data_IF_815387187448
#
_entry.id   IF_815387187448
#
_cell.length_a   1.000
_cell.length_b   1.000
_cell.length_c   1.000
_cell.angle_alpha   90.00
_cell.angle_beta   90.00
_cell.angle_gamma   90.00
#
_symmetry.space_group_name_H-M   'P 1'
#
loop_
_entity.id
_entity.type
_entity.pdbx_description
1 polymer ?
#
# COMPACT_ATOMS: atom_id res chain seq x y z
N UNK A 1 30.96 -3.01 20.78
CA UNK A 1 29.47 -3.43 20.59
C UNK A 1 28.38 -2.85 20.26
N UNK A 2 27.67 -2.70 18.79
CA UNK A 2 27.34 -2.18 17.49
C UNK A 2 26.23 -3.11 17.63
N UNK A 3 25.04 -3.00 18.53
CA UNK A 3 23.82 -3.24 17.94
C UNK A 3 23.32 -1.35 17.71
N UNK A 4 23.08 -1.45 16.73
CA UNK A 4 21.76 -0.14 16.14
C UNK A 4 21.54 -0.65 14.47
N UNK A 5 20.43 -1.04 14.49
CA UNK A 5 19.73 -0.74 13.01
C UNK A 5 19.91 -1.19 11.58
N UNK A 6 19.42 -2.86 12.08
CA UNK A 6 19.30 -3.71 10.74
C UNK A 6 17.93 -4.15 11.05
N UNK A 7 16.49 -3.60 11.76
CA UNK A 7 15.56 -3.59 11.81
C UNK A 7 14.78 -3.51 10.26
N UNK A 8 15.04 -2.05 9.37
CA UNK A 8 14.17 -1.65 8.09
C UNK A 8 14.59 -2.84 7.18
N UNK A 9 16.01 -3.56 7.07
CA UNK A 9 16.17 -3.99 6.20
C UNK A 9 15.25 -5.79 5.80
N UNK A 10 14.64 -6.16 6.73
CA UNK A 10 14.02 -7.53 7.07
C UNK A 10 12.77 -7.21 7.29
N UNK A 11 11.99 -6.32 7.00
CA UNK A 11 10.74 -5.52 7.39
C UNK A 11 9.76 -6.72 6.09
N UNK A 12 8.94 -6.78 6.69
CA UNK A 12 7.95 -7.25 5.39
C UNK A 12 6.99 -6.67 5.40
N UNK A 13 5.78 -6.19 4.23
CA UNK A 13 4.68 -5.72 4.25
C UNK A 13 3.91 -6.76 3.49
N UNK A 14 3.01 -6.73 4.46
CA UNK A 14 1.34 -7.47 3.43
C UNK A 14 0.26 -6.33 3.11
N UNK A 15 0.30 -6.78 1.71
CA UNK A 15 -0.80 -6.31 1.05
C UNK A 15 -1.94 -6.97 0.85
N UNK A 16 -2.89 -6.91 1.54
CA UNK A 16 -3.94 -6.71 1.36
C UNK A 16 -5.44 -5.90 0.91
N UNK A 17 -5.75 -6.99 -0.17
CA UNK A 17 -6.66 -6.62 -1.12
C UNK A 17 -8.31 -6.56 -1.15
N UNK A 18 -9.17 -6.41 -0.80
CA UNK A 18 -10.65 -7.70 -0.92
C UNK A 18 -11.72 -6.41 -0.15
N UNK A 19 -12.65 -7.33 -0.22
CA UNK A 19 -13.33 -6.60 0.48
C UNK A 19 -14.85 -7.67 0.98
N UNK A 20 -15.81 -7.19 1.79
CA UNK A 20 -17.18 -8.42 1.97
C UNK A 20 -17.65 -9.18 0.83
N UNK A 21 -18.16 -10.44 1.36
CA UNK A 21 -18.90 -10.85 0.54
C UNK A 21 -20.29 -10.78 0.93
N UNK A 22 -21.59 -11.09 -0.52
CA UNK A 22 -22.64 -10.88 0.14
C UNK A 22 -23.31 -11.23 0.93
N UNK A 23 -22.62 -12.77 1.85
CA UNK A 23 -23.64 -13.21 2.95
C UNK A 23 -23.18 -12.35 4.53
N UNK A 24 -21.88 -11.58 4.12
CA UNK A 24 -21.70 -10.59 5.17
C UNK A 24 -22.92 -9.53 5.68
N UNK A 25 -23.68 -9.07 4.62
CA UNK A 25 -24.96 -8.21 4.33
C UNK A 25 -26.22 -8.98 4.77
N UNK A 26 -25.81 -10.10 4.81
CA UNK A 26 -27.04 -10.92 5.07
C UNK A 26 -27.56 -11.01 6.80
N UNK A 27 -26.52 -10.75 7.55
CA UNK A 27 -26.13 -10.91 8.90
C UNK A 27 -26.83 -9.90 9.53
N UNK A 28 -27.09 -9.94 10.88
CA UNK A 28 -27.89 -8.80 11.78
C UNK A 28 -26.66 -7.65 12.00
N UNK A 29 -27.10 -6.69 12.07
CA UNK A 29 -25.72 -5.28 12.55
C UNK A 29 -25.00 -5.97 13.93
N UNK A 30 -26.38 -6.84 14.70
CA UNK A 30 -25.81 -7.44 15.96
C UNK A 30 -24.28 -8.48 15.67
N UNK A 31 -24.83 -9.64 14.59
CA UNK A 31 -23.78 -10.31 14.19
C UNK A 31 -22.35 -9.55 13.76
N UNK A 32 -22.65 -8.70 12.79
CA UNK A 32 -21.69 -7.97 12.08
C UNK A 32 -20.86 -7.43 13.15
N UNK A 33 -21.20 -6.40 14.56
CA UNK A 33 -20.83 -6.31 15.40
C UNK A 33 -19.67 -7.01 16.16
N UNK A 34 -20.11 -8.06 16.71
CA UNK A 34 -19.58 -9.02 17.27
C UNK A 34 -18.66 -10.01 16.61
N UNK A 35 -18.90 -9.88 15.35
CA UNK A 35 -17.73 -10.40 14.48
C UNK A 35 -16.21 -9.68 14.61
N UNK A 36 -16.76 -8.59 14.27
CA UNK A 36 -15.96 -6.99 14.11
C UNK A 36 -14.66 -6.88 15.63
N UNK A 37 -15.41 -7.17 16.75
CA UNK A 37 -15.31 -6.98 18.34
C UNK A 37 -13.95 -8.26 18.14
N UNK A 38 -14.53 -9.55 17.82
CA UNK A 38 -13.91 -10.58 17.87
C UNK A 38 -12.52 -10.43 17.22
N UNK A 39 -12.81 -10.05 15.74
CA UNK A 39 -11.78 -9.89 14.61
C UNK A 39 -10.65 -8.87 15.15
N UNK A 40 -10.89 -7.43 15.22
CA UNK A 40 -10.37 -6.70 16.34
C UNK A 40 -9.27 -7.21 17.67
N UNK A 41 -9.87 -7.83 18.37
CA UNK A 41 -9.23 -8.56 19.51
C UNK A 41 -8.17 -9.47 19.33
N UNK A 42 -8.24 -10.36 18.06
CA UNK A 42 -7.43 -11.20 17.35
C UNK A 42 -6.30 -10.51 16.81
N UNK A 43 -6.78 -9.56 15.72
CA UNK A 43 -5.62 -8.24 15.32
C UNK A 43 -4.60 -7.67 16.23
N UNK A 44 -5.54 -7.46 17.48
CA UNK A 44 -4.01 -6.46 18.80
C UNK A 44 -3.58 -7.19 19.22
N UNK A 45 -3.96 -8.95 19.89
CA UNK A 45 -3.26 -10.00 20.08
C UNK A 45 -1.62 -9.99 18.67
N UNK A 46 -2.32 -10.05 17.52
CA UNK A 46 -0.67 -10.40 16.59
C UNK A 46 -0.16 -8.96 16.97
N UNK A 47 -0.88 -7.65 16.72
CA UNK A 47 0.47 -6.27 16.63
C UNK A 47 1.20 -6.24 17.62
N UNK A 48 0.18 -7.01 19.49
CA UNK A 48 1.05 -6.71 21.01
C UNK A 48 2.92 -7.66 20.80
N UNK A 49 2.27 -8.91 20.10
CA UNK A 49 3.22 -10.07 20.16
C UNK A 49 4.49 -9.51 19.14
N UNK A 50 4.05 -9.39 17.53
CA UNK A 50 4.74 -9.32 16.82
C UNK A 50 5.06 -8.24 16.65
N UNK A 51 4.88 -6.51 17.02
CA UNK A 51 4.70 -5.21 17.13
C UNK A 51 4.75 -4.59 15.49
N UNK A 52 4.05 -4.26 15.46
CA UNK A 52 3.73 -3.98 13.61
C UNK A 52 4.39 -2.50 14.05
N UNK A 53 4.75 -2.19 12.57
CA UNK A 53 5.22 -1.27 11.98
C UNK A 53 4.71 0.05 11.52
N UNK A 54 3.91 -0.39 10.56
CA UNK A 54 2.52 0.41 9.77
C UNK A 54 1.65 0.08 9.61
N UNK A 55 0.38 0.63 9.53
CA UNK A 55 -0.75 -0.03 9.57
C UNK A 55 -1.46 0.86 8.71
N UNK A 56 -2.23 0.59 7.09
CA UNK A 56 -2.59 1.80 6.27
C UNK A 56 -3.96 1.29 5.99
N UNK A 57 -5.02 1.64 5.33
CA UNK A 57 -6.07 1.05 5.39
C UNK A 57 -6.52 2.24 3.55
N UNK A 58 -7.08 1.82 2.94
CA UNK A 58 -7.72 2.82 1.42
C UNK A 58 -8.61 2.27 1.64
N UNK A 59 -9.86 2.95 1.03
CA UNK A 59 -11.03 2.27 0.05
C UNK A 59 -11.14 2.89 -1.30
N UNK A 60 -11.11 2.24 -2.06
CA UNK A 60 -11.37 2.53 -3.26
C UNK A 60 -11.97 3.42 -4.16
N UNK A 61 -12.29 3.97 -4.85
CA UNK A 61 -13.09 5.23 -5.08
C UNK A 61 -14.24 4.28 -6.21
N UNK A 62 -13.67 3.48 -7.07
CA UNK A 62 -14.65 2.47 -8.12
C UNK A 62 -14.43 1.09 -7.74
N UNK A 63 -14.92 0.60 -6.65
CA UNK A 63 -14.87 -1.05 -6.42
C UNK A 63 -15.31 -1.89 -7.48
N UNK A 64 -14.36 -3.02 -7.50
CA UNK A 64 -14.55 -4.14 -8.88
C UNK A 64 -14.69 -5.21 -7.64
N UNK A 65 -15.68 -5.89 -8.29
CA UNK A 65 -16.19 -7.30 -7.92
C UNK A 65 -16.36 -6.92 -6.36
N UNK A 66 -15.66 -8.00 -5.73
CA UNK A 66 -15.12 -8.31 -4.32
C UNK A 66 -14.36 -6.80 -3.73
N UNK A 67 -13.64 -6.64 -4.72
CA UNK A 67 -12.41 -5.20 -4.45
C UNK A 67 -13.07 -3.97 -3.71
N UNK A 68 -13.07 -3.72 -2.45
CA UNK A 68 -13.56 -2.27 -1.94
C UNK A 68 -12.28 -1.86 -1.15
N UNK A 69 -11.47 -2.57 -0.57
CA UNK A 69 -10.56 -1.80 0.20
C UNK A 69 -9.13 -2.72 -0.26
N UNK A 70 -8.28 -1.52 0.14
CA UNK A 70 -6.47 -1.94 0.37
C UNK A 70 -6.03 -2.04 1.52
N UNK A 71 -5.52 -2.46 2.28
CA UNK A 71 -4.44 -2.44 3.29
C UNK A 71 -2.85 -2.58 2.79
N UNK A 72 -1.92 -1.72 3.62
CA UNK A 72 -0.62 -1.71 3.41
C UNK A 72 -0.15 -1.99 5.00
N UNK A 73 -0.04 -3.36 5.77
CA UNK A 73 0.56 -3.98 7.09
C UNK A 73 1.80 -3.89 6.79
N UNK A 74 2.83 -3.13 7.71
CA UNK A 74 4.55 -4.01 7.75
C UNK A 74 4.82 -4.27 9.26
N UNK A 75 5.30 -5.39 9.32
CA UNK A 75 5.89 -6.41 10.40
C UNK A 75 7.59 -6.07 9.97
N UNK A 76 8.31 -5.92 11.26
CA UNK A 76 9.16 -6.03 11.35
C UNK A 76 10.05 -7.24 11.15
N UNK A 77 9.53 -8.74 10.99
CA UNK A 77 9.76 -10.14 10.64
C UNK A 77 8.86 -10.49 9.43
N UNK A 78 8.83 -11.48 9.23
CA UNK A 78 8.18 -12.67 8.15
C UNK A 78 7.10 -13.61 9.29
N UNK A 79 6.81 -13.83 10.02
CA UNK A 79 6.25 -14.07 11.21
C UNK A 79 5.37 -13.03 11.97
N UNK A 80 5.57 -12.59 11.88
CA UNK A 80 4.23 -11.33 12.30
C UNK A 80 3.81 -10.91 11.13
N UNK A 81 4.01 -10.89 9.81
CA UNK A 81 3.24 -10.90 8.71
C UNK A 81 2.70 -12.63 8.60
N UNK A 82 2.99 -13.59 8.59
CA UNK A 82 2.26 -14.66 8.31
C UNK A 82 0.83 -14.65 9.63
N UNK A 83 1.52 -14.27 10.78
CA UNK A 83 0.67 -14.27 11.97
C UNK A 83 -0.54 -13.54 11.51
N UNK A 84 -0.57 -12.70 10.50
CA UNK A 84 -1.09 -11.47 10.31
C UNK A 84 -2.40 -12.14 9.18
N UNK A 85 -1.83 -13.14 7.97
CA UNK A 85 -2.54 -13.29 7.58
C UNK A 85 -3.38 -14.83 7.67
N UNK A 86 -3.14 -15.33 8.74
CA UNK A 86 -3.35 -16.56 9.52
C UNK A 86 -4.65 -16.17 10.35
N UNK A 87 -4.32 -14.38 11.20
CA UNK A 87 -5.62 -14.66 11.78
C UNK A 87 -6.55 -13.82 11.09
N UNK A 88 -6.44 -12.95 9.94
CA UNK A 88 -7.44 -12.84 8.80
C UNK A 88 -8.37 -13.95 8.34
N UNK A 89 -7.79 -15.10 7.89
CA UNK A 89 -8.04 -15.97 7.44
C UNK A 89 -9.28 -17.03 8.47
N UNK A 90 -9.05 -16.60 9.91
CA UNK A 90 -9.98 -17.40 11.01
C UNK A 90 -11.30 -17.16 10.95
N UNK A 91 -12.10 -18.37 11.23
CA UNK A 91 -13.37 -18.38 11.13
C UNK A 91 -13.77 -17.48 12.84
N UNK A 92 -14.90 -16.88 12.88
CA UNK A 92 -15.79 -16.98 11.89
C UNK A 92 -15.57 -15.63 10.47
N UNK A 93 -14.88 -14.55 11.23
CA UNK A 93 -14.76 -13.07 10.48
C UNK A 93 -13.80 -13.51 8.74
N UNK A 94 -12.92 -14.25 8.93
CA UNK A 94 -12.26 -14.31 7.71
C UNK A 94 -14.03 -15.24 6.91
N UNK A 95 -14.31 -16.06 7.25
CA UNK A 95 -15.46 -16.51 5.96
C UNK A 95 -16.28 -15.26 5.23
N UNK A 96 -16.40 -14.30 5.64
CA UNK A 96 -17.27 -13.06 4.95
C UNK A 96 -16.44 -12.19 4.09
N UNK A 97 -14.61 -12.77 3.99
CA UNK A 97 -13.94 -11.59 3.13
C UNK A 97 -13.51 -12.30 2.10
N UNK A 98 -13.52 -11.73 1.01
CA UNK A 98 -12.77 -11.85 0.03
C UNK A 98 -11.37 -11.68 -0.57
N UNK A 99 -10.23 -11.88 -0.40
CA UNK A 99 -9.10 -11.24 0.35
C UNK A 99 -8.28 -12.18 -0.58
N UNK A 100 -6.98 -11.53 -1.11
CA UNK A 100 -6.00 -11.65 -1.61
C UNK A 100 -4.86 -10.77 -0.68
N UNK A 101 -3.57 -12.07 -0.46
CA UNK A 101 -2.55 -11.25 0.03
C UNK A 101 -1.17 -10.95 -0.56
N UNK A 102 -0.70 -10.25 -0.72
CA UNK A 102 0.69 -10.13 -1.26
C UNK A 102 1.91 -9.81 -0.29
N UNK A 103 2.82 -10.52 -0.14
CA UNK A 103 3.97 -10.02 0.52
C UNK A 103 5.10 -9.35 -0.34
N UNK A 104 5.99 -8.53 0.38
CA UNK A 104 6.68 -7.47 -0.20
C UNK A 104 7.92 -6.91 0.50
N UNK A 105 9.00 -6.35 0.08
CA UNK A 105 9.63 -5.74 0.83
C UNK A 105 9.62 -3.95 0.51
N UNK A 106 9.96 -3.07 1.34
CA UNK A 106 10.04 -1.66 0.97
C UNK A 106 11.62 -1.51 0.14
N UNK A 107 11.15 -0.60 -1.57
CA UNK A 107 12.63 -0.60 -2.24
C UNK A 107 12.68 0.74 -1.22
N UNK A 108 13.86 0.77 -1.18
CA UNK A 108 14.66 1.66 -0.55
C UNK A 108 15.24 2.88 -1.22
N UNK A 109 15.64 2.60 -2.31
CA UNK A 109 16.52 3.48 -3.41
C UNK A 109 15.69 2.93 -5.10
N UNK A 110 14.75 3.96 -5.46
CA UNK A 110 14.56 3.76 -6.50
C UNK A 110 15.30 5.12 -7.06
N UNK A 111 15.66 5.38 -8.14
CA UNK A 111 16.10 6.25 -9.21
C UNK A 111 15.22 7.66 -8.94
N UNK A 112 13.63 7.69 -9.09
CA UNK A 112 12.45 8.47 -9.06
C UNK A 112 13.19 9.06 -7.42
N UNK A 113 13.63 8.28 -6.34
CA UNK A 113 13.54 8.59 -4.92
C UNK A 113 14.42 9.61 -4.91
N UNK A 114 15.43 9.42 -5.34
CA UNK A 114 17.10 10.53 -5.74
C UNK A 114 16.08 11.94 -6.21
N UNK A 115 14.81 11.90 -7.16
CA UNK A 115 15.03 13.30 -7.92
C UNK A 115 13.94 13.83 -6.78
N UNK A 116 13.14 13.14 -6.21
CA UNK A 116 12.08 13.62 -5.11
C UNK A 116 12.73 13.73 -3.84
N UNK A 117 13.79 13.27 -3.52
CA UNK A 117 14.61 13.85 -2.21
C UNK A 117 15.00 15.46 -1.92
N UNK A 118 15.31 15.34 -3.25
CA UNK A 118 15.99 16.78 -3.48
C UNK A 118 14.43 17.97 -3.00
N UNK A 119 13.64 17.55 -3.56
CA UNK A 119 12.33 18.55 -2.86
C UNK A 119 12.34 17.71 -1.35
N UNK A 120 12.73 18.84 -0.65
CA UNK A 120 11.84 18.86 0.99
C UNK A 120 10.83 17.94 1.69
N UNK A 121 10.92 17.48 2.63
CA UNK A 121 9.87 17.13 3.58
C UNK A 121 9.39 16.02 3.15
N UNK A 122 9.25 14.88 2.41
CA UNK A 122 8.89 13.75 3.36
C UNK A 122 9.63 13.41 4.98
N UNK A 123 8.03 13.57 5.55
CA UNK A 123 8.47 13.61 6.97
C UNK A 123 9.01 12.17 7.47
N UNK A 124 10.03 12.33 8.00
CA UNK A 124 11.00 11.43 7.71
C UNK A 124 10.08 10.66 9.24
N UNK A 125 9.93 9.46 8.71
CA UNK A 125 9.26 8.76 10.11
C UNK A 125 10.36 8.53 11.19
N UNK A 126 10.03 9.29 12.32
CA UNK A 126 10.77 9.49 13.54
C UNK A 126 10.54 7.88 13.91
N UNK A 127 12.06 7.45 14.34
CA UNK A 127 11.92 5.95 14.57
C UNK A 127 11.61 5.57 16.28
N UNK A 128 10.66 6.65 16.45
CA UNK A 128 10.16 6.42 17.62
C UNK A 128 8.70 6.72 18.00
N UNK A 129 8.08 7.09 16.70
CA UNK A 129 6.62 6.97 16.17
C UNK A 129 5.68 5.74 16.05
N UNK A 130 5.90 5.12 17.26
CA UNK A 130 4.82 4.45 17.03
C UNK A 130 3.19 4.14 16.74
N UNK A 131 2.87 5.64 16.74
CA UNK A 131 1.51 6.20 16.40
C UNK A 131 1.43 6.57 14.68
N UNK A 132 2.58 5.51 14.29
CA UNK A 132 1.94 5.15 12.27
C UNK A 132 0.76 4.09 12.03
N UNK A 133 -0.04 4.27 12.83
CA UNK A 133 -1.61 3.66 12.73
C UNK A 133 -2.08 4.79 12.32
N UNK A 134 -2.18 4.94 11.06
CA UNK A 134 -3.47 6.25 10.80
C UNK A 134 -4.41 5.65 10.18
N UNK A 135 -5.28 5.29 11.06
CA UNK A 135 -6.72 5.13 11.17
C UNK A 135 -8.07 5.81 10.91
N UNK A 136 -7.09 7.04 10.21
CA UNK A 136 -8.40 8.23 10.10
C UNK A 136 -8.67 7.98 8.75
N UNK A 137 -9.59 8.33 8.16
CA UNK A 137 -10.39 8.25 7.16
C UNK A 137 -10.33 10.00 6.96
N UNK A 138 -9.21 9.95 5.70
CA UNK A 138 -9.06 11.18 5.09
C UNK A 138 -9.62 11.70 3.68
N UNK A 139 -10.36 11.87 3.57
CA UNK A 139 -10.48 13.07 2.31
C UNK A 139 -10.01 13.77 1.30
N UNK A 140 -8.93 13.94 1.59
CA UNK A 140 -8.36 15.38 1.57
C UNK A 140 -7.17 15.16 0.41
N UNK A 141 -7.07 13.79 0.56
CA UNK A 141 -5.78 13.53 -0.68
C UNK A 141 -6.64 12.37 -1.33
N UNK A 142 -5.84 12.09 -2.30
CA UNK A 142 -5.96 10.63 -3.20
C UNK A 142 -4.90 10.23 -3.22
N UNK A 143 -5.27 8.72 -3.14
CA UNK A 143 -4.10 7.82 -3.30
C UNK A 143 -4.13 7.06 -4.36
N UNK A 144 -2.99 6.64 -5.54
CA UNK A 144 -2.86 6.00 -6.45
C UNK A 144 -2.32 4.61 -5.79
N UNK A 145 -2.61 3.58 -6.27
CA UNK A 145 -2.27 1.61 -5.70
C UNK A 145 -1.95 1.89 -7.19
N UNK A 146 -0.72 1.34 -7.75
CA UNK A 146 -0.11 0.95 -8.70
C UNK A 146 -0.07 -0.17 -8.62
N UNK A 147 -0.33 -1.59 -9.43
CA UNK A 147 0.59 -2.90 -9.32
C UNK A 147 0.96 -2.80 -10.89
N UNK A 148 2.27 -2.97 -11.05
CA UNK A 148 3.40 -3.39 -12.43
C UNK A 148 3.88 -4.87 -12.50
N UNK A 149 4.71 -4.69 -13.36
CA UNK A 149 5.56 -5.82 -14.38
C UNK A 149 6.16 -5.36 -15.48
N UNK A 150 7.55 -5.29 -14.98
CA UNK A 150 8.34 -5.15 -16.67
C UNK A 150 7.64 -6.24 -17.89
N UNK A 151 7.46 -6.08 -18.90
CA UNK A 151 7.09 -6.46 -20.03
C UNK A 151 8.70 -6.91 -20.57
N UNK A 152 8.32 -8.81 -20.38
CA UNK A 152 9.62 -9.75 -20.47
C UNK A 152 10.44 -8.66 -21.90
N UNK A 153 11.66 -9.18 -22.04
CA UNK A 153 12.86 -8.51 -22.95
C UNK A 153 12.62 -6.89 -23.35
N UNK A 154 11.63 -5.55 -22.19
CA UNK A 154 11.69 -4.53 -22.02
C UNK A 154 12.35 -3.99 -21.12
N UNK A 155 13.46 -3.96 -21.03
CA UNK A 155 14.13 -3.62 -19.66
C UNK A 155 13.98 -2.01 -19.86
N UNK A 156 13.30 -1.32 -19.20
CA UNK A 156 13.73 0.20 -18.69
C UNK A 156 15.65 0.78 -18.89
N UNK A 157 16.72 -0.79 -18.47
CA UNK A 157 18.06 -0.48 -18.90
C UNK A 157 18.19 -0.16 -20.38
N UNK A 158 17.31 -0.83 -21.09
CA UNK A 158 17.59 -0.37 -22.84
C UNK A 158 16.98 1.10 -23.18
N UNK A 159 16.58 1.93 -22.48
CA UNK A 159 16.27 3.18 -22.49
C UNK A 159 17.93 4.09 -23.20
N UNK A 160 17.67 4.62 -24.03
CA UNK A 160 18.82 5.25 -23.91
C UNK A 160 19.11 6.88 -23.25
N UNK A 161 19.87 7.27 -22.69
CA UNK A 161 20.17 7.77 -21.47
C UNK A 161 19.30 9.09 -21.61
N UNK A 162 18.85 9.79 -22.82
CA UNK A 162 17.96 10.73 -23.38
C UNK A 162 16.89 10.30 -22.92
N UNK A 163 16.51 9.48 -23.33
CA UNK A 163 14.75 9.20 -22.61
C UNK A 163 14.74 8.66 -21.18
N UNK A 164 15.45 8.10 -20.51
CA UNK A 164 15.81 8.43 -19.35
C UNK A 164 15.46 9.12 -18.34
N UNK A 165 16.61 10.34 -19.01
CA UNK A 165 16.33 11.43 -18.30
C UNK A 165 14.75 12.31 -18.76
N UNK A 166 14.47 12.09 -19.92
CA UNK A 166 13.18 12.62 -19.91
C UNK A 166 11.96 12.20 -19.21
N UNK A 167 12.13 10.94 -19.15
CA UNK A 167 11.03 10.24 -18.17
C UNK A 167 11.35 11.00 -16.37
N UNK A 168 12.80 10.83 -15.75
CA UNK A 168 12.87 11.36 -14.71
C UNK A 168 12.61 12.53 -14.75
N UNK A 169 12.64 13.34 -15.58
CA UNK A 169 12.78 14.96 -15.46
C UNK A 169 10.63 15.22 -15.78
N UNK A 170 9.66 14.36 -16.12
CA UNK A 170 8.74 14.67 -16.24
C UNK A 170 7.94 14.09 -15.28
N UNK A 171 8.78 13.07 -14.69
CA UNK A 171 8.04 12.25 -12.75
C UNK A 171 8.31 13.75 -12.00
N UNK A 172 9.21 14.58 -12.00
CA UNK A 172 9.91 14.98 -11.08
C UNK A 172 8.65 16.83 -11.63
N UNK A 173 8.63 16.97 -12.62
CA UNK A 173 7.34 17.85 -12.95
C UNK A 173 6.18 17.67 -12.94
N UNK A 174 6.09 16.11 -13.19
CA UNK A 174 4.48 16.34 -12.72
C UNK A 174 4.07 16.45 -10.88
N UNK A 175 5.35 15.94 -10.32
CA UNK A 175 5.52 15.45 -8.83
C UNK A 175 5.05 16.81 -8.04
N UNK A 176 6.02 17.93 -8.81
CA UNK A 176 6.03 19.04 -8.04
C UNK A 176 5.19 20.24 -8.37
N UNK A 177 4.58 20.18 -9.53
CA UNK A 177 3.06 20.59 -10.17
C UNK A 177 2.48 20.21 -9.17
N UNK A 178 2.25 19.29 -8.99
CA UNK A 178 0.91 18.23 -8.51
C UNK A 178 1.03 18.46 -6.41
N UNK A 179 1.98 18.51 -6.57
CA UNK A 179 2.66 18.73 -4.93
C UNK A 179 2.28 17.60 -4.04
N UNK A 180 3.14 16.16 -4.78
CA UNK A 180 2.95 14.80 -4.30
C UNK A 180 3.59 14.97 -2.92
N UNK A 181 2.68 13.77 -1.92
CA UNK A 181 2.88 14.03 -0.86
C UNK A 181 3.68 12.84 -0.39
N UNK A 182 3.25 11.76 -1.08
CA UNK A 182 3.98 10.76 -1.00
C UNK A 182 4.30 10.02 -2.27
N UNK A 183 5.34 9.19 -1.97
CA UNK A 183 6.05 7.95 -2.70
C UNK A 183 6.51 6.65 -2.30
N UNK A 184 6.09 5.49 -1.95
CA UNK A 184 6.73 4.66 -2.10
C UNK A 184 6.29 3.39 -2.74
N UNK A 185 7.67 2.64 -2.83
CA UNK A 185 7.46 1.36 -3.95
C UNK A 185 8.22 0.28 -2.61
N UNK A 186 7.43 -0.72 -3.59
CA UNK A 186 7.83 -2.15 -2.93
C UNK A 186 8.25 -3.63 -3.69
N UNK A 187 8.94 -3.80 -3.57
CA UNK A 187 9.13 -5.28 -4.24
C UNK A 187 8.12 -6.37 -4.12
N UNK A 188 7.48 -7.37 -4.45
CA UNK A 188 6.55 -8.48 -4.34
C UNK A 188 7.11 -9.09 -4.32
N UNK A 189 7.07 -10.30 -3.61
CA UNK A 189 7.94 -11.33 -3.56
C UNK A 189 7.44 -12.28 -3.06
N UNK A 190 6.00 -12.34 -2.87
CA UNK A 190 4.86 -13.87 -3.35
C UNK A 190 5.01 -14.07 -4.96
N UNK A 191 5.67 -15.28 -5.37
CA UNK A 191 5.51 -16.11 -6.51
C UNK A 191 4.06 -16.41 -7.43
N UNK A 192 3.11 -16.42 -6.81
CA UNK A 192 1.95 -16.74 -7.40
C UNK A 192 0.97 -15.29 -8.05
N UNK A 193 1.81 -14.12 -7.94
CA UNK A 193 1.22 -12.93 -8.55
C UNK A 193 2.04 -12.50 -9.97
N UNK A 194 1.17 -12.29 -10.84
CA UNK A 194 1.89 -11.87 -12.10
C UNK A 194 2.54 -10.05 -11.99
N UNK A 195 2.47 -9.74 -10.97
CA UNK A 195 2.58 -8.03 -10.42
C UNK A 195 3.89 -8.11 -9.87
N UNK A 196 5.22 -7.95 -9.66
CA UNK A 196 6.56 -7.55 -9.51
C UNK A 196 7.04 -6.48 -8.36
N UNK A 197 5.93 -4.79 -8.55
CA UNK A 197 6.22 -4.44 -7.94
C UNK A 197 4.81 -3.59 -7.57
N UNK A 198 4.64 -2.83 -6.03
CA UNK A 198 3.90 -2.43 -5.61
C UNK A 198 4.15 -1.23 -5.56
N UNK A 199 3.76 0.50 -5.95
CA UNK A 199 3.48 1.77 -5.97
C UNK A 199 2.56 2.21 -5.08
N UNK A 200 2.73 2.96 -4.04
CA UNK A 200 1.65 4.02 -3.78
C UNK A 200 2.10 5.73 -3.75
N UNK A 201 1.18 6.46 -4.58
CA UNK A 201 1.71 7.63 -4.76
C UNK A 201 0.22 8.43 -4.06
N UNK A 202 0.70 9.25 -3.63
CA UNK A 202 -0.49 10.39 -2.45
C UNK A 202 -0.25 11.82 -3.03
N UNK A 203 -1.25 12.17 -3.62
CA UNK A 203 -1.47 13.93 -4.04
C UNK A 203 -2.72 14.62 -3.61
N UNK A 204 -2.69 15.99 -3.19
CA UNK A 204 -3.68 16.50 -2.77
C UNK A 204 -5.03 16.49 -3.43
N UNK A 205 -5.02 16.29 -5.12
CA UNK A 205 -6.35 16.28 -5.71
C UNK A 205 -6.13 15.05 -6.41
N UNK A 206 -7.15 14.97 -6.82
CA UNK A 206 -8.16 14.30 -8.50
C UNK A 206 -6.72 14.46 -9.41
N UNK A 207 -6.84 15.81 -9.70
CA UNK A 207 -5.64 15.98 -10.92
C UNK A 207 -4.41 16.19 -10.74
N UNK A 208 -3.78 15.53 -9.59
CA UNK A 208 -2.52 15.35 -9.16
C UNK A 208 -2.24 13.84 -9.71
N UNK A 209 -3.20 13.02 -9.23
CA UNK A 209 -3.47 11.78 -9.18
C UNK A 209 -3.61 10.88 -10.53
N UNK A 210 -4.66 11.87 -11.75
CA UNK A 210 -5.00 11.47 -12.94
C UNK A 210 -3.26 12.09 -13.91
N UNK A 211 -2.74 13.23 -13.78
CA UNK A 211 -1.78 13.38 -14.25
C UNK A 211 -0.28 12.42 -14.20
N UNK A 212 -0.17 12.12 -12.79
CA UNK A 212 1.11 11.00 -12.35
C UNK A 212 0.22 9.64 -13.18
N UNK A 213 -0.96 9.15 -13.91
CA UNK A 213 -1.62 8.42 -13.98
C UNK A 213 -1.28 8.08 -15.35
N UNK A 214 -1.71 9.49 -15.97
CA UNK A 214 -1.37 10.11 -17.55
C UNK A 214 0.20 9.89 -18.18
N UNK A 215 1.22 10.11 -16.80
CA UNK A 215 2.06 10.00 -16.91
C UNK A 215 2.92 8.28 -17.37
N UNK A 216 2.31 7.68 -16.46
CA UNK A 216 2.63 6.25 -16.68
C UNK A 216 1.94 5.67 -17.79
N UNK A 217 0.98 6.35 -18.21
CA UNK A 217 0.25 5.69 -19.65
C UNK A 217 0.72 6.40 -21.17
N UNK A 218 1.94 7.08 -21.18
CA UNK A 218 2.19 7.77 -22.29
C UNK A 218 2.93 6.44 -22.76
N UNK A 219 2.61 6.79 -24.39
CA UNK A 219 3.35 5.73 -25.38
C UNK A 219 4.60 5.29 -25.29
N UNK A 220 5.48 6.21 -24.95
CA UNK A 220 7.08 6.50 -24.46
C UNK A 220 7.16 4.88 -23.34
N UNK A 221 6.55 5.42 -22.71
CA UNK A 221 6.67 4.22 -21.50
C UNK A 221 6.03 3.18 -21.44
N UNK A 222 4.51 2.92 -21.68
CA UNK A 222 3.97 2.05 -21.29
C UNK A 222 4.33 0.85 -22.13
N UNK A 223 5.21 0.70 -22.77
CA UNK A 223 5.37 -0.14 -23.73
C UNK A 223 6.72 -1.24 -22.75
N UNK A 224 7.16 -0.59 -21.74
CA UNK A 224 8.12 -1.26 -20.84
C UNK A 224 7.73 -1.64 -19.91
N UNK A 225 6.27 -1.53 -19.50
CA UNK A 225 5.76 -2.15 -18.24
C UNK A 225 4.30 -2.01 -18.36
N UNK A 226 3.30 -3.04 -17.94
CA UNK A 226 2.21 -3.50 -17.68
C UNK A 226 1.81 -2.98 -16.22
N UNK A 227 0.70 -2.69 -16.27
CA UNK A 227 0.03 -1.65 -14.94
C UNK A 227 -1.08 -1.66 -14.59
N UNK A 228 -1.40 -1.65 -13.85
CA UNK A 228 -2.83 -1.49 -13.32
C UNK A 228 -3.09 -0.05 -12.44
N UNK A 229 -3.52 0.82 -12.31
CA UNK A 229 -3.68 1.74 -11.50
C UNK A 229 -5.35 1.85 -10.49
N UNK A 230 -5.26 2.00 -8.78
CA UNK A 230 -6.58 1.92 -8.35
C UNK A 230 -6.46 3.73 -7.64
N UNK A 231 -7.11 4.12 -7.78
CA UNK A 231 -7.65 5.53 -7.25
C UNK A 231 -8.43 4.70 -6.07
N UNK A 232 -7.81 5.51 -4.96
CA UNK A 232 -8.18 5.58 -3.29
C UNK A 232 -7.99 6.84 -2.44
N UNK A 233 -8.77 6.71 -1.47
CA UNK A 233 -8.24 7.76 0.02
C UNK A 233 -7.83 6.90 0.98
N UNK A 234 -7.61 7.42 1.77
CA UNK A 234 -6.97 6.80 3.16
C UNK A 234 -8.40 6.81 3.22
N UNK A 235 -8.81 5.36 4.35
CA UNK A 235 -9.40 4.94 5.15
C UNK A 235 -9.43 3.86 6.32
N UNK A 236 -10.00 3.96 7.11
CA UNK A 236 -10.34 3.00 8.12
C UNK A 236 -11.85 2.39 8.66
N UNK A 237 -12.21 1.25 8.80
CA UNK A 237 -13.24 0.54 9.30
C UNK A 237 -13.84 1.64 10.50
N UNK A 238 -15.19 2.47 10.75
CA UNK A 238 -15.55 2.72 12.20
C UNK A 238 -14.97 2.24 13.11
N UNK A 239 -15.33 1.15 13.28
CA UNK A 239 -14.87 -0.17 14.22
C UNK A 239 -13.39 0.37 14.87
N UNK A 240 -12.68 0.07 13.89
CA UNK A 240 -10.54 0.19 14.26
C UNK A 240 -10.90 1.75 14.91
N UNK A 241 -11.42 2.66 14.56
CA UNK A 241 -11.28 3.85 15.16
C UNK A 241 -11.46 3.55 17.06
N UNK A 242 -12.28 2.73 17.81
CA UNK A 242 -12.22 1.96 18.90
C UNK A 242 -11.08 1.58 19.22
N UNK A 243 -10.45 1.50 18.35
CA UNK A 243 -9.31 0.54 18.53
C UNK A 243 -8.10 1.02 19.20
N UNK A 244 -8.08 3.05 18.77
CA UNK A 244 -6.85 3.39 18.98
C UNK A 244 -6.96 3.82 20.65
N UNK A 245 -8.24 4.15 21.46
CA UNK A 245 -8.28 4.84 22.61
C UNK A 245 -7.79 4.21 23.29
#
# INVERSE_FOLDING_TARGET
MFESSNTKKDSVVVFLKGGRIPSWYDLSPEEQDSYSVEHINLMRSIIDKHKIIKLEGYKLFSPINAWQFFWAIEFPTFEGAEAWINAEMEPPYGRYGSLNYYLARRIEHMEVHSVIKESEQHPVINENDLDHTNLEEDKNSVVVITFEISVPGSDLVNLDEGQRQKYIKNIYSVSKQHELIRLEAYQLITPQSNWRTTVITEFPTINGAKAWIDLQEDPSYIRFKTRTNYLSHKWAPRYFTKWIK
#
